data_IF_599293527477
#
_entry.id   IF_599293527477
#
_cell.length_a   1.000
_cell.length_b   1.000
_cell.length_c   1.000
_cell.angle_alpha   90.00
_cell.angle_beta   90.00
_cell.angle_gamma   90.00
#
_symmetry.space_group_name_H-M   'P 1'
#
loop_
_entity.id
_entity.type
_entity.pdbx_description
1 polymer ?
#
# COMPACT_ATOMS: atom_id res chain seq x y z
N UNK A 1 37.86 -41.12 -59.57
CA UNK A 1 38.00 -41.65 -57.95
C UNK A 1 37.60 -39.83 -57.59
N UNK A 2 37.39 -38.95 -57.14
CA UNK A 2 36.88 -37.82 -56.55
C UNK A 2 35.80 -37.62 -55.46
N UNK A 3 36.52 -37.17 -54.52
CA UNK A 3 36.28 -37.13 -53.27
C UNK A 3 35.00 -36.22 -52.84
N UNK A 4 34.50 -36.58 -52.35
CA UNK A 4 33.47 -36.01 -51.45
C UNK A 4 33.66 -36.15 -49.94
N UNK A 5 33.79 -34.90 -49.36
CA UNK A 5 34.28 -34.39 -48.10
C UNK A 5 33.63 -33.29 -48.17
N UNK A 6 32.10 -32.54 -47.62
CA UNK A 6 31.87 -31.48 -47.12
C UNK A 6 30.32 -31.54 -46.85
N UNK A 7 30.03 -30.68 -45.79
CA UNK A 7 29.00 -30.06 -44.92
C UNK A 7 28.57 -31.01 -44.18
N UNK A 8 29.18 -31.40 -42.71
CA UNK A 8 28.83 -31.50 -41.62
C UNK A 8 28.79 -30.61 -40.37
N UNK A 9 28.98 -29.43 -40.65
CA UNK A 9 29.46 -28.14 -39.41
C UNK A 9 28.73 -27.09 -39.25
N UNK A 10 27.61 -27.54 -40.55
CA UNK A 10 27.16 -25.89 -40.31
C UNK A 10 25.36 -26.26 -39.93
N UNK A 11 25.05 -27.32 -39.38
CA UNK A 11 23.62 -27.65 -38.72
C UNK A 11 23.92 -27.68 -37.18
N UNK A 12 24.94 -27.35 -36.80
CA UNK A 12 25.14 -27.78 -35.24
C UNK A 12 24.63 -26.36 -34.20
N UNK A 13 24.94 -24.86 -35.19
CA UNK A 13 24.57 -23.38 -34.62
C UNK A 13 23.48 -23.35 -34.82
N UNK A 14 22.04 -23.65 -35.57
CA UNK A 14 21.23 -23.37 -35.02
C UNK A 14 19.88 -23.65 -34.59
N UNK A 15 20.07 -24.47 -33.67
CA UNK A 15 19.95 -25.43 -32.69
C UNK A 15 19.62 -25.10 -31.16
N UNK A 16 20.99 -23.80 -30.84
CA UNK A 16 20.73 -23.29 -29.28
C UNK A 16 20.33 -21.75 -29.31
N UNK A 17 18.95 -21.63 -30.19
CA UNK A 17 18.42 -20.43 -30.20
C UNK A 17 16.64 -20.20 -29.71
N UNK A 18 16.63 -21.29 -29.26
CA UNK A 18 15.22 -21.92 -28.97
C UNK A 18 15.05 -22.74 -27.84
N UNK A 19 16.04 -21.92 -26.66
CA UNK A 19 15.57 -22.12 -25.40
C UNK A 19 14.46 -21.07 -24.53
N UNK A 20 13.33 -21.79 -24.53
CA UNK A 20 12.56 -20.73 -24.08
C UNK A 20 13.03 -19.85 -22.60
N UNK A 21 13.22 -19.01 -22.92
CA UNK A 21 13.88 -18.01 -21.43
C UNK A 21 12.61 -18.12 -20.70
N UNK A 22 13.41 -19.24 -19.72
CA UNK A 22 11.82 -19.44 -18.36
C UNK A 22 12.32 -18.34 -17.09
N UNK A 23 11.14 -17.19 -17.96
CA UNK A 23 11.29 -16.35 -16.42
C UNK A 23 11.09 -16.99 -15.01
N UNK A 24 12.13 -16.40 -14.69
CA UNK A 24 11.56 -17.52 -12.86
C UNK A 24 10.38 -16.51 -12.56
N UNK A 25 9.21 -16.99 -12.42
CA UNK A 25 8.29 -16.72 -11.79
C UNK A 25 8.22 -17.24 -10.36
N UNK A 26 8.79 -15.77 -9.52
CA UNK A 26 8.61 -15.96 -7.68
C UNK A 26 6.89 -16.55 -7.61
N UNK A 27 7.36 -17.86 -7.51
CA UNK A 27 5.60 -18.12 -6.85
C UNK A 27 5.66 -17.53 -5.93
N UNK A 28 3.88 -16.90 -5.71
CA UNK A 28 4.07 -16.26 -4.38
C UNK A 28 2.95 -17.17 -3.88
N UNK A 29 3.86 -17.79 -2.39
CA UNK A 29 3.24 -18.55 -1.84
C UNK A 29 1.98 -18.13 -0.99
N UNK A 30 0.09 -18.41 -1.40
CA UNK A 30 -0.90 -18.06 -1.14
C UNK A 30 -0.86 -18.94 0.52
N UNK A 31 -1.30 -18.18 1.32
CA UNK A 31 -1.10 -19.21 2.93
C UNK A 31 -2.65 -19.34 3.32
N UNK A 32 -3.57 -18.35 3.30
CA UNK A 32 -5.36 -18.80 3.32
C UNK A 32 -6.15 -17.86 2.19
N UNK A 33 -6.10 -18.05 1.02
CA UNK A 33 -6.91 -17.57 0.08
C UNK A 33 -7.14 -15.95 0.10
N UNK A 34 -5.65 -15.47 0.03
CA UNK A 34 -5.16 -14.20 0.03
C UNK A 34 -5.75 -13.41 -1.28
N UNK A 35 -4.87 -12.81 -1.62
CA UNK A 35 -4.92 -11.09 -2.03
C UNK A 35 -3.96 -11.38 -3.35
N UNK A 36 -2.78 -12.57 -3.20
CA UNK A 36 -1.98 -13.05 -4.08
C UNK A 36 -2.38 -13.53 -5.17
N UNK A 37 -3.90 -13.51 -5.53
CA UNK A 37 -4.44 -14.12 -6.58
C UNK A 37 -4.10 -13.08 -7.83
N UNK A 38 -3.68 -12.27 -8.00
CA UNK A 38 -3.55 -11.30 -8.81
C UNK A 38 -2.16 -11.60 -9.52
N UNK A 39 -2.14 -12.13 -10.51
CA UNK A 39 -1.26 -12.73 -11.54
C UNK A 39 -0.75 -10.78 -12.44
N UNK A 40 -0.18 -10.88 -11.80
CA UNK A 40 0.64 -9.38 -12.10
C UNK A 40 1.07 -9.72 -13.72
N UNK A 41 0.90 -11.00 -14.59
CA UNK A 41 1.03 -11.11 -16.04
C UNK A 41 -0.42 -10.38 -16.53
N UNK A 42 -1.52 -10.22 -15.95
CA UNK A 42 -3.03 -9.69 -16.24
C UNK A 42 -2.56 -8.10 -16.39
N UNK A 43 -2.00 -7.50 -15.59
CA UNK A 43 -1.75 -6.26 -15.08
C UNK A 43 -1.53 -5.47 -16.71
N UNK A 44 -2.24 -4.71 -17.06
CA UNK A 44 -2.30 -3.93 -18.23
C UNK A 44 -1.54 -2.69 -17.92
N UNK A 45 -0.45 -2.62 -18.45
CA UNK A 45 0.65 -1.72 -18.40
C UNK A 45 0.61 -0.65 -18.99
N UNK A 46 -0.22 -0.63 -20.26
CA UNK A 46 -0.56 -0.02 -21.02
C UNK A 46 -2.03 -0.04 -21.60
N UNK A 47 -2.92 0.96 -21.74
CA UNK A 47 -4.70 1.04 -21.91
C UNK A 47 -4.55 2.46 -22.66
N UNK A 48 -5.28 2.69 -23.49
CA UNK A 48 -5.89 3.95 -23.75
C UNK A 48 -7.34 4.29 -22.96
N UNK A 49 -7.52 3.61 -21.77
CA UNK A 49 -8.65 4.00 -20.68
C UNK A 49 -7.88 4.61 -19.51
N UNK A 50 -6.41 4.28 -19.58
CA UNK A 50 -6.18 4.28 -18.09
C UNK A 50 -5.05 4.84 -18.19
N UNK A 51 -4.21 5.80 -17.40
CA UNK A 51 -2.82 6.83 -17.48
C UNK A 51 -2.08 5.97 -16.37
N UNK A 52 -1.21 5.52 -16.30
CA UNK A 52 -0.42 4.90 -15.58
C UNK A 52 0.67 6.02 -15.12
N UNK A 53 0.22 6.10 -13.32
CA UNK A 53 1.34 7.83 -13.04
C UNK A 53 2.04 6.81 -11.50
N UNK A 54 3.57 7.23 -11.88
CA UNK A 54 4.65 6.91 -11.22
C UNK A 54 4.69 7.76 -10.01
N UNK A 55 3.66 7.22 -9.13
CA UNK A 55 3.69 8.04 -7.87
C UNK A 55 5.00 7.77 -7.16
N UNK A 56 5.84 6.59 -7.09
CA UNK A 56 6.71 6.74 -6.30
C UNK A 56 8.14 7.50 -6.98
N UNK A 57 8.28 8.01 -7.97
CA UNK A 57 9.16 9.30 -8.80
C UNK A 57 8.71 10.44 -8.91
N UNK A 58 7.15 10.63 -8.25
CA UNK A 58 6.51 11.52 -8.27
C UNK A 58 6.76 12.57 -7.77
N UNK A 59 6.53 14.07 -7.58
CA UNK A 59 7.25 14.65 -6.70
C UNK A 59 5.69 15.90 -6.39
N UNK A 60 6.26 16.55 -5.12
CA UNK A 60 4.82 17.32 -4.65
C UNK A 60 5.35 19.12 -5.29
N UNK A 61 4.08 19.18 -5.59
CA UNK A 61 4.20 20.89 -6.10
C UNK A 61 3.24 21.78 -5.46
N UNK A 62 2.64 23.17 -6.19
CA UNK A 62 2.10 23.96 -5.52
C UNK A 62 0.52 23.35 -5.05
N UNK A 63 -0.20 22.26 -5.82
CA UNK A 63 -1.35 21.31 -5.43
C UNK A 63 -1.30 20.14 -4.74
N UNK A 64 0.09 19.72 -4.83
CA UNK A 64 0.55 17.46 -4.81
C UNK A 64 1.10 18.10 -3.43
N UNK A 65 0.87 17.69 -2.44
CA UNK A 65 1.27 17.13 -0.98
C UNK A 65 1.79 15.26 -1.32
N UNK A 66 2.84 15.31 -1.37
CA UNK A 66 3.17 13.85 -1.90
C UNK A 66 4.52 12.91 -0.80
N UNK A 67 4.31 12.13 0.21
CA UNK A 67 5.65 11.63 0.96
C UNK A 67 6.39 10.70 -0.33
N UNK A 68 7.67 11.28 -0.71
CA UNK A 68 8.32 11.05 -1.76
C UNK A 68 9.04 9.53 -1.16
N UNK A 69 9.20 8.51 -2.58
CA UNK A 69 9.88 7.48 -2.83
C UNK A 69 9.13 5.89 -1.82
N UNK A 70 7.90 6.83 -1.55
CA UNK A 70 7.21 6.02 -0.78
C UNK A 70 7.02 4.24 -1.29
N UNK A 71 7.97 3.54 -0.55
CA UNK A 71 7.45 1.67 -1.32
C UNK A 71 6.21 1.12 -0.28
N UNK A 72 5.29 0.55 -1.79
CA UNK A 72 4.08 -0.26 -1.20
C UNK A 72 4.86 -2.04 -1.11
N UNK A 73 3.69 -2.39 -0.46
CA UNK A 73 3.87 -4.03 -0.37
C UNK A 73 2.32 -4.23 -0.49
N UNK A 74 2.34 -5.31 -1.01
CA UNK A 74 0.92 -6.50 -1.10
C UNK A 74 1.11 -7.41 0.09
N UNK A 75 -0.08 -7.38 1.02
CA UNK A 75 -0.42 -8.23 2.20
C UNK A 75 -0.84 -9.60 1.45
N UNK A 76 -0.24 -10.71 2.34
CA UNK A 76 -0.31 -12.56 1.20
C UNK A 76 -1.49 -12.89 2.25
N UNK A 77 -2.10 -12.42 3.06
CA UNK A 77 -3.13 -13.04 3.97
C UNK A 77 -4.36 -12.14 4.15
N UNK A 78 -5.48 -12.23 4.01
CA UNK A 78 -7.23 -11.21 4.32
C UNK A 78 -6.89 -10.42 5.04
N UNK A 79 -6.28 -11.43 6.68
CA UNK A 79 -6.30 -9.99 7.41
C UNK A 79 -5.33 -9.23 8.05
N UNK A 80 -4.39 -9.25 7.54
CA UNK A 80 -2.80 -8.52 7.80
C UNK A 80 -2.65 -7.20 6.84
N UNK A 81 -3.99 -6.99 6.67
CA UNK A 81 -3.37 -5.11 6.34
C UNK A 81 -3.00 -4.43 6.96
N UNK A 82 -3.21 -4.21 8.19
CA UNK A 82 -2.30 -3.67 9.41
C UNK A 82 -1.37 -3.75 9.36
N UNK A 83 -0.54 -5.00 9.48
CA UNK A 83 0.94 -5.29 9.76
C UNK A 83 1.52 -5.20 7.94
N UNK A 84 1.34 -5.09 7.27
CA UNK A 84 1.70 -4.75 6.00
C UNK A 84 1.60 -3.11 6.21
N UNK A 85 0.78 -2.50 6.30
CA UNK A 85 0.89 -1.00 6.26
C UNK A 85 1.72 -0.52 7.54
N UNK A 86 2.38 -1.40 8.60
CA UNK A 86 2.88 -1.01 9.81
C UNK A 86 4.31 -1.03 8.85
N UNK A 87 4.83 -2.27 7.98
CA UNK A 87 5.84 -2.15 7.61
C UNK A 87 6.34 -1.23 6.53
N UNK A 88 5.63 -0.80 5.82
CA UNK A 88 5.47 0.16 4.81
C UNK A 88 5.89 1.46 5.63
N UNK A 89 5.21 1.92 6.47
CA UNK A 89 5.65 3.18 7.39
C UNK A 89 6.98 2.65 7.54
N UNK A 90 7.63 1.70 8.75
CA UNK A 90 9.00 1.30 8.73
C UNK A 90 9.88 1.56 7.88
N UNK A 91 9.50 0.97 6.59
CA UNK A 91 10.08 1.31 5.52
C UNK A 91 10.21 2.77 5.02
N UNK A 92 9.36 3.41 5.24
CA UNK A 92 9.39 4.73 4.91
C UNK A 92 10.36 5.93 5.69
N UNK A 93 10.99 5.13 7.08
CA UNK A 93 11.54 6.17 7.82
C UNK A 93 13.09 5.46 7.66
N UNK A 94 13.21 4.02 7.86
CA UNK A 94 14.59 3.04 7.86
C UNK A 94 15.33 2.23 6.18
N UNK A 95 14.00 2.52 5.72
CA UNK A 95 14.32 1.82 4.22
C UNK A 95 14.19 0.76 3.88
N UNK A 96 13.66 0.28 5.00
CA UNK A 96 13.77 -1.29 4.88
C UNK A 96 12.72 -1.63 6.19
N UNK A 97 11.41 -3.19 5.46
CA UNK A 97 11.14 -3.59 7.29
C UNK A 97 12.03 -3.91 8.27
N UNK A 98 11.53 -4.22 9.48
CA UNK A 98 12.03 -4.81 10.53
C UNK A 98 11.94 -6.03 10.77
N UNK A 99 10.67 -6.61 10.09
CA UNK A 99 10.09 -7.82 10.42
C UNK A 99 9.54 -8.08 9.00
N UNK A 100 9.27 -9.48 8.79
CA UNK A 100 8.38 -10.21 8.27
C UNK A 100 6.77 -9.40 8.94
N UNK A 101 5.72 -9.90 7.33
CA UNK A 101 4.17 -9.93 7.62
C UNK A 101 3.92 -10.56 8.67
N UNK A 102 3.97 -11.65 9.11
CA UNK A 102 3.43 -12.86 9.77
C UNK A 102 4.16 -12.09 11.43
N UNK A 103 5.67 -11.80 11.47
CA UNK A 103 5.97 -11.60 12.58
C UNK A 103 5.59 -10.41 13.04
N UNK A 104 5.56 -9.08 12.19
CA UNK A 104 4.50 -7.95 12.19
C UNK A 104 3.44 -8.37 13.23
N UNK A 105 2.54 -9.38 12.53
CA UNK A 105 1.23 -9.46 12.85
C UNK A 105 1.13 -10.18 14.24
N UNK A 106 2.25 -10.97 14.09
CA UNK A 106 2.19 -11.68 15.53
C UNK A 106 2.56 -10.43 16.77
N UNK A 107 3.54 -9.70 16.77
CA UNK A 107 3.52 -8.54 17.63
C UNK A 107 2.47 -7.73 17.88
N UNK A 108 1.56 -7.49 16.83
CA UNK A 108 0.06 -6.40 16.96
C UNK A 108 -0.73 -7.55 17.49
N UNK A 109 -0.67 -8.53 17.53
CA UNK A 109 -1.74 -9.61 17.81
C UNK A 109 -2.95 -9.68 17.07
N UNK A 110 -2.30 -9.56 16.07
CA UNK A 110 -3.16 -10.02 14.64
C UNK A 110 -3.27 -10.75 14.49
N UNK A 111 -4.82 -11.19 14.19
CA UNK A 111 -5.29 -12.64 13.62
C UNK A 111 -6.69 -12.52 12.83
N UNK A 112 -7.03 -13.59 12.33
CA UNK A 112 -8.32 -13.86 11.51
C UNK A 112 -9.24 -13.53 11.92
N UNK A 113 -9.79 -13.40 13.11
CA UNK A 113 -11.13 -12.97 13.35
C UNK A 113 -11.30 -11.25 13.39
N UNK A 114 -9.34 -11.10 13.95
CA UNK A 114 -10.09 -9.36 14.43
C UNK A 114 -9.00 -8.60 13.35
N UNK A 115 -8.88 -9.12 12.63
CA UNK A 115 -7.68 -8.38 11.74
C UNK A 115 -6.45 -7.54 12.94
N UNK A 116 -6.06 -6.65 12.59
CA UNK A 116 -5.23 -4.91 13.36
C UNK A 116 -6.14 -4.20 14.20
N UNK A 117 -6.25 -4.11 15.79
CA UNK A 117 -6.80 -3.25 16.13
C UNK A 117 -5.70 -1.79 16.06
N UNK A 118 -6.42 -0.26 16.66
CA UNK A 118 -5.37 0.88 16.57
C UNK A 118 -4.39 0.68 17.46
N UNK A 119 -5.02 0.36 18.87
CA UNK A 119 -4.11 -0.09 19.57
C UNK A 119 -2.80 -1.57 19.77
N UNK A 120 -3.23 -2.06 18.90
CA UNK A 120 -2.27 -3.36 18.20
C UNK A 120 -1.29 -2.63 17.45
N UNK A 121 -1.65 -1.45 16.50
CA UNK A 121 -0.80 -1.13 15.19
C UNK A 121 0.31 0.02 16.56
N UNK A 122 -0.66 0.84 17.17
CA UNK A 122 0.39 2.19 17.71
C UNK A 122 1.05 0.94 18.91
N UNK A 123 0.83 0.11 19.46
CA UNK A 123 1.61 -0.74 20.43
C UNK A 123 2.94 -1.00 19.57
N UNK A 124 2.66 -1.86 18.51
CA UNK A 124 3.93 -2.14 18.04
C UNK A 124 4.79 -1.06 17.33
N UNK A 125 4.79 0.43 17.14
CA UNK A 125 5.72 1.88 16.81
C UNK A 125 6.06 1.96 18.17
N UNK A 126 4.91 2.15 19.74
CA UNK A 126 5.41 1.86 20.98
C UNK A 126 6.97 1.45 21.61
N UNK A 127 6.55 0.07 21.18
CA UNK A 127 8.32 -1.03 21.49
C UNK A 127 8.85 -0.84 20.96
N UNK A 128 8.57 -0.43 19.53
CA UNK A 128 9.97 0.45 18.99
C UNK A 128 10.70 1.17 19.44
N UNK A 129 10.04 2.14 20.71
CA UNK A 129 10.56 3.31 21.04
C UNK A 129 10.22 4.63 20.19
N UNK A 130 9.25 4.42 19.27
CA UNK A 130 8.87 5.47 18.49
C UNK A 130 7.71 6.24 18.96
N UNK A 131 7.99 8.05 18.51
CA UNK A 131 6.53 8.80 18.81
C UNK A 131 5.56 8.15 17.87
N UNK A 132 4.42 7.83 18.86
CA UNK A 132 2.89 6.70 18.17
C UNK A 132 2.08 7.60 18.51
N UNK A 133 0.78 8.36 17.99
CA UNK A 133 -0.50 8.37 18.52
C UNK A 133 -1.63 8.11 17.52
N UNK A 134 -2.26 7.92 17.61
CA UNK A 134 -3.97 7.01 17.35
C UNK A 134 -4.98 7.50 17.80
N UNK A 135 -6.45 7.29 17.22
CA UNK A 135 -7.39 7.99 17.34
C UNK A 135 -7.86 6.97 18.80
N UNK A 136 -7.04 6.19 19.39
CA UNK A 136 -7.51 5.28 20.92
C UNK A 136 -6.68 6.61 21.46
N UNK A 137 -5.97 7.82 21.15
CA UNK A 137 -5.15 8.65 22.88
C UNK A 137 -6.13 9.64 22.18
N UNK A 138 -6.79 10.53 21.18
CA UNK A 138 -7.64 11.76 21.02
C UNK A 138 -8.44 11.43 19.78
N UNK A 139 -9.31 12.51 19.77
CA UNK A 139 -10.55 12.64 19.06
C UNK A 139 -9.69 12.48 17.29
N UNK A 140 -10.46 12.07 16.24
CA UNK A 140 -10.56 11.91 15.71
C UNK A 140 -11.21 13.30 14.92
N UNK A 141 -10.80 13.81 13.57
CA UNK A 141 -11.23 14.63 12.65
C UNK A 141 -13.02 14.73 12.93
N UNK A 142 -13.66 15.70 13.08
CA UNK A 142 -15.31 15.91 13.41
C UNK A 142 -15.69 16.13 11.87
N UNK A 143 -14.91 17.09 10.99
CA UNK A 143 -15.38 17.98 9.81
C UNK A 143 -14.71 17.61 8.90
N UNK A 144 -15.31 17.68 7.48
CA UNK A 144 -14.50 17.26 6.51
C UNK A 144 -13.03 18.83 6.41
N UNK A 145 -13.66 19.79 6.68
CA UNK A 145 -11.93 20.75 6.69
C UNK A 145 -11.19 20.27 8.14
N UNK A 146 -11.68 20.13 9.17
CA UNK A 146 -10.51 19.11 10.34
C UNK A 146 -9.99 17.88 9.55
N UNK A 147 -10.54 17.44 8.84
CA UNK A 147 -9.87 16.19 8.67
C UNK A 147 -9.01 16.50 7.34
N UNK A 148 -8.87 17.48 6.73
CA UNK A 148 -8.29 17.82 5.38
C UNK A 148 -6.72 19.03 6.28
N UNK A 149 -6.62 19.75 7.19
CA UNK A 149 -6.16 20.35 7.89
C UNK A 149 -5.16 18.99 8.55
N UNK A 150 -6.17 17.90 9.47
CA UNK A 150 -5.56 16.63 9.45
C UNK A 150 -4.36 16.79 8.90
N UNK A 151 -4.56 15.94 7.34
CA UNK A 151 -3.65 15.25 6.19
C UNK A 151 -3.00 15.89 5.91
N UNK A 152 -2.86 17.02 5.60
CA UNK A 152 -2.18 18.11 5.01
C UNK A 152 -1.38 18.47 6.41
N UNK A 153 -1.36 18.95 7.48
CA UNK A 153 -0.69 18.98 8.13
C UNK A 153 0.86 17.61 8.66
N UNK A 154 0.27 16.36 8.49
CA UNK A 154 0.77 15.31 8.69
C UNK A 154 1.90 14.89 7.37
N UNK A 155 1.23 15.42 6.20
CA UNK A 155 1.81 15.43 5.45
C UNK A 155 2.95 16.16 4.90
N UNK A 156 2.96 17.25 5.65
CA UNK A 156 3.88 18.45 5.30
C UNK A 156 5.25 18.03 6.42
N UNK A 157 4.43 17.40 7.39
CA UNK A 157 5.49 16.74 8.29
C UNK A 157 6.22 15.82 7.98
N UNK A 158 6.07 14.91 7.05
CA UNK A 158 6.45 13.98 6.07
C UNK A 158 6.39 12.49 7.31
N UNK A 159 5.03 12.65 7.60
CA UNK A 159 4.07 11.31 8.51
C UNK A 159 3.13 10.89 7.69
N UNK A 160 3.44 9.43 7.58
CA UNK A 160 2.36 9.09 6.81
C UNK A 160 1.28 8.51 7.53
N UNK A 161 0.12 8.29 6.87
CA UNK A 161 -1.14 7.88 8.35
C UNK A 161 -1.48 7.14 7.86
N UNK A 162 -1.75 6.02 8.75
CA UNK A 162 -2.57 5.20 8.81
C UNK A 162 -3.67 5.26 8.89
N UNK A 163 -4.55 4.82 7.99
CA UNK A 163 -6.50 4.58 8.52
C UNK A 163 -7.18 3.30 8.29
N UNK A 164 -8.14 3.64 8.85
CA UNK A 164 -9.04 2.07 8.48
C UNK A 164 -10.23 2.43 7.87
N UNK A 165 -10.96 1.94 6.98
CA UNK A 165 -12.12 2.42 5.90
C UNK A 165 -13.24 1.09 5.86
N UNK A 166 -14.06 1.61 5.53
CA UNK A 166 -15.47 0.24 5.24
C UNK A 166 -14.86 -0.54 4.16
N UNK A 167 -14.24 -0.28 3.35
CA UNK A 167 -13.80 -1.48 2.29
C UNK A 167 -13.33 -2.81 2.70
N UNK A 168 -13.97 -3.45 2.21
CA UNK A 168 -13.81 -5.45 2.49
C UNK A 168 -14.52 -5.57 3.70
N UNK A 169 -15.15 -4.30 4.32
CA UNK A 169 -15.61 -4.70 5.72
C UNK A 169 -15.44 -3.65 7.27
N UNK A 170 -13.40 -3.63 6.73
CA UNK A 170 -12.64 -2.79 7.59
C UNK A 170 -10.76 -3.24 6.47
N UNK A 171 -10.66 -1.92 6.49
CA UNK A 171 -9.40 -2.43 5.83
C UNK A 171 -8.51 -1.02 6.04
N UNK A 172 -6.88 -1.53 6.25
CA UNK A 172 -5.99 -0.89 6.87
C UNK A 172 -5.42 -0.36 5.40
N UNK A 173 -5.17 0.92 5.08
CA UNK A 173 -4.17 1.69 3.94
C UNK A 173 -3.70 3.16 4.77
N UNK A 174 -2.62 3.53 4.12
CA UNK A 174 -1.61 4.61 4.39
C UNK A 174 -2.45 6.08 3.68
N UNK A 175 -2.43 6.95 3.79
CA UNK A 175 -2.57 8.46 3.21
C UNK A 175 -1.45 8.69 2.72
N UNK A 176 -0.34 8.97 1.54
CA UNK A 176 0.71 9.21 1.53
C UNK A 176 1.09 10.81 1.00
N UNK A 177 -0.53 10.98 0.26
CA UNK A 177 -0.53 12.23 -0.80
C UNK A 177 -1.59 12.65 -0.41
N UNK A 178 -2.24 14.06 -0.63
CA UNK A 178 -3.16 14.81 -1.05
C UNK A 178 -2.87 16.17 -2.42
N UNK A 179 -3.90 15.76 -3.28
CA UNK A 179 -3.54 17.10 -4.20
C UNK A 179 -5.19 17.68 -4.14
N UNK A 180 -5.03 18.86 -4.23
CA UNK A 180 -6.17 19.99 -4.52
C UNK A 180 -6.58 20.06 -5.69
N UNK A 181 -6.33 19.09 -6.64
CA UNK A 181 -6.63 19.21 -7.60
C UNK A 181 -6.25 21.11 -8.77
N UNK A 182 -5.66 21.84 -7.91
CA UNK A 182 -5.62 22.96 -8.52
C UNK A 182 -6.56 23.81 -8.47
N UNK A 183 -7.78 23.43 -7.43
CA UNK A 183 -8.78 24.40 -7.62
C UNK A 183 -9.01 25.25 -6.19
N UNK A 184 -9.62 25.87 -6.09
CA UNK A 184 -10.54 25.92 -4.63
C UNK A 184 -11.45 25.51 -3.84
N UNK A 185 -11.94 24.36 -4.67
CA UNK A 185 -13.41 23.29 -4.41
C UNK A 185 -12.73 22.12 -4.01
N UNK A 186 -12.69 22.37 -2.73
CA UNK A 186 -12.61 21.08 -1.61
C UNK A 186 -12.95 19.53 -1.64
N UNK A 187 -14.27 19.54 -2.65
CA UNK A 187 -15.28 18.65 -3.06
C UNK A 187 -14.04 18.06 -4.08
N UNK A 188 -13.37 18.18 -5.13
CA UNK A 188 -12.67 17.76 -5.73
C UNK A 188 -11.41 17.07 -5.91
N UNK A 189 -10.77 17.74 -4.69
CA UNK A 189 -9.74 17.28 -3.81
C UNK A 189 -9.74 15.47 -3.94
N UNK A 190 -8.04 14.98 -3.54
CA UNK A 190 -7.55 13.60 -3.61
C UNK A 190 -7.07 13.53 -2.83
N UNK A 191 -7.37 12.08 -2.04
CA UNK A 191 -6.10 11.24 -1.32
C UNK A 191 -5.40 10.37 -2.17
N UNK A 192 -4.13 10.42 -2.10
CA UNK A 192 -2.76 9.26 -2.67
C UNK A 192 -2.59 7.82 -1.51
N UNK A 193 -3.21 6.56 -1.84
CA UNK A 193 -3.05 5.76 -0.57
C UNK A 193 -2.25 4.86 -0.99
N UNK A 194 -1.51 4.73 0.44
CA UNK A 194 -0.84 3.29 -0.14
C UNK A 194 -1.71 1.92 0.94
N UNK A 195 -2.01 0.88 -0.21
CA UNK A 195 -3.11 -0.03 0.12
C UNK A 195 -2.32 -1.25 -0.47
N UNK A 196 -2.75 -2.02 0.67
CA UNK A 196 -1.61 -3.46 0.89
C UNK A 196 -2.34 -4.72 -0.19
N UNK A 197 -3.65 -4.15 -0.51
CA UNK A 197 -4.62 -4.60 -1.04
C UNK A 197 -5.39 -4.11 -2.17
N UNK A 198 -4.25 -4.05 -3.07
CA UNK A 198 -4.27 -3.27 -4.34
C UNK A 198 -5.15 -3.63 -5.41
N UNK A 199 -6.59 -3.42 -5.46
CA UNK A 199 -7.36 -3.65 -6.68
C UNK A 199 -8.20 -2.93 -7.05
N UNK A 200 -7.72 -1.77 -7.27
CA UNK A 200 -8.45 -0.74 -7.63
C UNK A 200 -8.10 0.05 -8.95
N UNK A 201 -7.06 -0.51 -9.93
CA UNK A 201 -7.11 -0.53 -10.50
C UNK A 201 -6.38 -1.62 -11.76
N UNK A 202 -5.87 -1.82 -12.84
CA UNK A 202 -5.04 -2.56 -13.59
C UNK A 202 -3.55 -2.66 -13.17
N UNK A 203 -3.56 -2.09 -12.47
CA UNK A 203 -2.09 -2.42 -11.14
C UNK A 203 -2.23 -2.83 -10.23
N UNK A 204 -1.22 -3.95 -9.61
CA UNK A 204 -1.08 -4.08 -8.21
C UNK A 204 0.37 -3.45 -7.84
N UNK A 205 0.68 -2.01 -7.91
CA UNK A 205 1.74 -1.39 -7.42
C UNK A 205 1.73 -0.59 -6.19
N UNK A 206 0.36 -0.98 -5.46
CA UNK A 206 -0.27 -0.33 -3.97
C UNK A 206 -0.39 0.73 -3.99
N UNK A 207 -0.79 1.45 -5.07
CA UNK A 207 -0.77 2.66 -5.08
C UNK A 207 -2.45 3.34 -5.33
N UNK A 208 -3.14 4.15 -4.51
CA UNK A 208 -4.96 3.64 -5.23
C UNK A 208 -5.32 5.92 -4.82
N UNK A 209 -5.96 5.83 -5.66
CA UNK A 209 -6.79 7.66 -5.83
C UNK A 209 -7.75 7.57 -5.70
N UNK A 210 -8.34 8.26 -4.15
CA UNK A 210 -9.91 8.24 -3.96
C UNK A 210 -10.23 9.50 -4.17
N UNK A 211 -11.48 9.94 -4.18
CA UNK A 211 -11.81 11.57 -3.64
C UNK A 211 -11.69 11.59 -2.35
N UNK A 212 -11.09 12.64 -1.88
CA UNK A 212 -10.66 13.02 -0.04
C UNK A 212 -12.57 13.24 0.37
N UNK A 213 -13.52 13.83 -0.26
CA UNK A 213 -14.13 13.73 0.89
C UNK A 213 -15.52 12.88 0.51
N UNK A 214 -15.18 11.59 -0.10
CA UNK A 214 -15.67 10.60 -0.35
C UNK A 214 -14.94 9.50 1.06
N UNK A 215 -13.69 9.27 1.14
CA UNK A 215 -13.30 8.51 2.04
C UNK A 215 -13.60 8.99 3.26
N UNK A 216 -13.36 10.63 3.54
CA UNK A 216 -13.86 11.02 4.85
C UNK A 216 -15.27 10.59 5.03
N UNK A 217 -16.66 10.34 4.49
CA UNK A 217 -17.55 9.70 4.64
C UNK A 217 -17.21 8.29 4.84
N UNK A 218 -16.60 7.44 4.30
CA UNK A 218 -16.03 6.45 4.18
C UNK A 218 -15.45 5.47 5.22
N UNK A 219 -14.91 6.83 6.50
CA UNK A 219 -14.00 6.47 7.10
C UNK A 219 -14.43 5.94 8.29
N UNK A 220 -14.70 4.80 8.51
CA UNK A 220 -15.42 3.48 9.49
C UNK A 220 -15.18 2.17 9.22
N UNK A 221 -15.06 1.23 10.20
CA UNK A 221 -15.11 -0.40 10.13
C UNK A 221 -16.83 -0.68 10.44
N UNK A 222 -16.68 -1.22 9.22
CA UNK A 222 -18.32 -2.19 9.26
C UNK A 222 -18.46 -3.41 9.96
N UNK A 223 -17.14 -4.12 10.18
CA UNK A 223 -17.36 -5.39 10.69
C UNK A 223 -17.49 -5.27 12.39
N UNK A 224 -16.76 -4.26 13.01
CA UNK A 224 -16.79 -4.20 14.08
C UNK A 224 -17.32 -2.48 14.82
N UNK A 225 -18.15 -2.26 13.94
CA UNK A 225 -18.74 -0.92 14.08
C UNK A 225 -19.90 -1.32 15.59
N UNK A 226 -19.47 -0.96 16.59
CA UNK A 226 -20.18 -0.87 17.54
C UNK A 226 -19.78 0.83 18.11
N UNK A 227 -21.16 1.62 17.60
CA UNK A 227 -21.49 2.63 18.79
C UNK A 227 -20.11 3.50 18.86
N UNK A 228 -19.28 4.35 17.97
CA UNK A 228 -18.52 4.64 17.81
C UNK A 228 -16.71 4.54 18.01
N UNK A 229 -16.94 3.19 18.65
CA UNK A 229 -15.32 2.95 19.23
C UNK A 229 -14.59 2.61 17.61
N UNK A 230 -14.87 2.33 16.54
CA UNK A 230 -14.17 2.23 15.30
C UNK A 230 -14.49 3.13 14.27
N UNK A 231 -14.87 4.63 14.66
CA UNK A 231 -15.22 4.93 14.03
C UNK A 231 -14.29 6.50 13.72
N UNK A 232 -13.46 6.36 11.87
CA UNK A 232 -12.69 7.02 11.86
C UNK A 232 -10.92 6.88 12.38
N UNK A 233 -10.82 5.24 12.02
CA UNK A 233 -9.50 5.15 13.14
C UNK A 233 -8.64 5.39 12.55
N UNK A 234 -7.51 6.01 13.23
CA UNK A 234 -5.94 5.94 12.79
C UNK A 234 -5.14 6.19 13.43
N UNK A 235 -3.64 5.77 12.86
CA UNK A 235 -2.30 5.69 13.42
C UNK A 235 -1.20 6.88 13.15
N UNK A 236 -0.36 7.65 13.46
CA UNK A 236 0.71 7.96 12.88
C UNK A 236 1.68 7.58 13.77
N UNK A 237 3.12 7.67 13.41
CA UNK A 237 4.29 6.92 14.31
C UNK A 237 5.31 7.89 13.55
N UNK A 238 6.26 7.80 14.14
CA UNK A 238 7.42 8.29 13.14
C UNK A 238 9.12 8.10 14.23
N UNK A 239 9.91 7.52 14.53
CA UNK A 239 11.05 7.97 14.87
C UNK A 239 11.07 8.53 15.94
N UNK A 240 11.53 8.11 17.35
CA UNK A 240 11.87 9.69 18.25
C UNK A 240 13.09 9.89 17.57
N UNK A 241 13.12 11.22 17.71
CA UNK A 241 14.68 11.67 17.85
C UNK A 241 15.88 11.50 18.75
#
# INVERSE_FOLDING_TARGET
MSKIRIHLTTLLIALLCLLPSFASTKEVIITDGSVARFDITNDVKSSPYFTQLDFFNMKSNEHLTLLPNFTTYQQTNMHTCGPVVTNMVVDHFLGKPLHSELETAKMMGCNKYNGTTTKGLRGYFKDLGWNATSSADTDSPKTYTEFLNFVQGHLKANTPIMVENVEWGGHWRIIIGYDTMNTTNTGDDVLILADPFDKADHLQDGYTVVPAEKFFYMWFDAIRFSKGANWKQWVVAKPAN
#
